data_IF_459174400470
#
_entry.id   IF_459174400470
#
_cell.length_a   1.000
_cell.length_b   1.000
_cell.length_c   1.000
_cell.angle_alpha   90.00
_cell.angle_beta   90.00
_cell.angle_gamma   90.00
#
_symmetry.space_group_name_H-M   'P 1'
#
loop_
_entity.id
_entity.type
_entity.pdbx_description
1 polymer ?
#
# COMPACT_ATOMS: atom_id res chain seq x y z
N UNK A 1 39.31 19.99 40.53
CA UNK A 1 38.22 19.89 39.37
C UNK A 1 37.16 19.07 40.26
N UNK A 2 35.55 19.20 40.30
CA UNK A 2 34.70 19.08 40.43
C UNK A 2 34.05 18.09 39.81
N UNK A 3 33.85 16.84 39.74
CA UNK A 3 32.65 16.01 38.78
C UNK A 3 32.41 15.49 39.97
N UNK A 4 30.78 16.80 40.03
CA UNK A 4 29.61 16.11 40.53
C UNK A 4 28.70 14.65 40.60
N UNK A 5 29.56 13.38 40.89
CA UNK A 5 29.02 12.52 40.55
C UNK A 5 27.52 12.53 41.28
N UNK A 6 27.25 13.38 41.40
CA UNK A 6 25.86 12.99 42.33
C UNK A 6 24.02 13.49 41.62
N UNK A 7 23.77 14.03 40.12
CA UNK A 7 22.95 14.08 39.92
C UNK A 7 22.62 14.20 38.15
N UNK A 8 22.92 12.56 37.64
CA UNK A 8 22.89 12.19 36.46
C UNK A 8 22.39 10.83 35.93
N UNK A 9 22.25 10.15 37.25
CA UNK A 9 21.19 9.24 37.12
C UNK A 9 19.89 9.62 37.52
N UNK A 10 19.11 9.73 35.80
CA UNK A 10 17.04 9.86 35.88
C UNK A 10 17.21 8.47 36.45
N UNK A 11 16.53 8.44 37.76
CA UNK A 11 15.94 7.03 37.83
C UNK A 11 16.00 5.93 36.26
N UNK A 12 16.30 5.08 36.18
CA UNK A 12 16.04 3.86 34.67
C UNK A 12 14.84 4.51 34.23
N UNK A 13 13.69 4.27 35.28
CA UNK A 13 12.55 4.24 34.90
C UNK A 13 11.98 5.80 34.40
N UNK A 14 12.32 6.61 35.15
CA UNK A 14 11.92 7.99 34.56
C UNK A 14 12.88 8.21 33.13
N UNK A 15 13.64 7.88 32.70
CA UNK A 15 14.21 7.87 31.03
C UNK A 15 13.51 7.67 30.55
N UNK A 16 12.76 5.70 30.71
CA UNK A 16 12.32 5.25 29.96
C UNK A 16 10.98 5.55 29.51
N UNK A 17 10.10 6.46 30.81
CA UNK A 17 9.02 7.26 30.45
C UNK A 17 9.36 8.29 29.72
N UNK A 18 10.18 8.95 29.67
CA UNK A 18 10.53 10.11 28.53
C UNK A 18 10.74 9.59 27.48
N UNK A 19 11.73 8.30 27.09
CA UNK A 19 11.55 8.13 26.33
C UNK A 19 10.35 7.40 25.03
N UNK A 20 9.50 6.61 26.42
CA UNK A 20 8.31 6.20 25.71
C UNK A 20 7.61 7.56 25.25
N UNK A 21 7.16 8.79 26.43
CA UNK A 21 6.67 9.61 26.00
C UNK A 21 6.66 10.39 24.54
N UNK A 22 8.00 10.45 24.57
CA UNK A 22 8.90 10.82 23.23
C UNK A 22 8.61 10.00 21.95
N UNK A 23 8.47 9.36 22.08
CA UNK A 23 7.81 8.19 20.79
C UNK A 23 6.63 7.97 20.61
N UNK A 24 5.98 8.34 21.14
CA UNK A 24 3.82 8.43 21.51
C UNK A 24 4.26 9.99 20.74
N UNK A 25 4.64 10.47 21.07
CA UNK A 25 4.43 12.10 20.67
C UNK A 25 5.08 12.29 19.09
N UNK A 26 5.73 11.48 18.96
CA UNK A 26 6.83 11.40 17.73
C UNK A 26 5.62 10.69 16.65
N UNK A 27 5.12 9.46 17.04
CA UNK A 27 4.28 8.49 16.53
C UNK A 27 3.12 9.23 15.80
N UNK A 28 2.41 10.03 16.94
CA UNK A 28 1.36 11.04 16.66
C UNK A 28 1.24 12.13 15.91
N UNK A 29 2.67 12.40 15.97
CA UNK A 29 2.84 13.66 14.79
C UNK A 29 2.91 13.23 13.46
N UNK A 30 3.77 12.08 13.62
CA UNK A 30 3.66 11.32 12.35
C UNK A 30 2.34 11.30 11.34
N UNK A 31 1.01 10.42 12.51
CA UNK A 31 0.04 10.09 11.94
C UNK A 31 -0.42 11.38 11.14
N UNK A 32 -0.60 12.48 12.53
CA UNK A 32 -1.01 13.65 12.16
C UNK A 32 -0.95 14.44 10.91
N UNK A 33 0.68 14.10 10.74
CA UNK A 33 1.20 14.81 9.30
C UNK A 33 0.86 14.07 8.07
N UNK A 34 0.74 12.85 8.43
CA UNK A 34 0.25 11.97 7.15
C UNK A 34 -0.96 12.32 6.80
N UNK A 35 -2.07 12.56 7.64
CA UNK A 35 -3.61 13.53 6.93
C UNK A 35 -3.57 14.17 6.62
N UNK A 36 -2.28 14.71 7.04
CA UNK A 36 -2.33 16.88 6.58
C UNK A 36 -1.66 17.20 5.52
N UNK A 37 -0.99 15.84 4.79
CA UNK A 37 -0.18 15.99 3.20
C UNK A 37 -1.14 15.75 2.56
N UNK A 38 -1.61 16.22 1.49
CA UNK A 38 -2.72 15.43 0.36
C UNK A 38 -1.92 14.63 -0.08
N UNK A 39 -2.57 13.49 0.03
CA UNK A 39 -1.57 12.07 -0.71
C UNK A 39 -1.60 12.53 -2.21
N UNK A 40 0.30 12.66 -1.88
CA UNK A 40 1.36 13.46 -2.95
C UNK A 40 0.75 12.32 -4.37
N UNK A 41 0.64 12.79 -5.78
CA UNK A 41 0.22 12.61 -6.70
C UNK A 41 1.45 11.33 -7.31
N UNK A 42 1.89 10.89 -6.42
CA UNK A 42 3.45 9.85 -5.92
C UNK A 42 2.80 8.64 -5.16
N UNK A 43 1.91 8.47 -4.96
CA UNK A 43 1.34 6.94 -4.17
C UNK A 43 0.19 6.83 -4.68
N UNK A 44 -0.34 7.18 -5.37
CA UNK A 44 -1.90 6.58 -6.10
C UNK A 44 -1.73 5.55 -6.68
N UNK A 45 -0.68 4.73 -7.20
CA UNK A 45 -0.48 4.08 -7.84
C UNK A 45 -0.73 2.51 -6.75
N UNK A 46 0.06 2.51 -5.90
CA UNK A 46 0.41 1.76 -4.65
C UNK A 46 -1.21 1.37 -3.96
N UNK A 47 -1.76 3.04 -4.06
CA UNK A 47 -3.49 2.95 -2.88
C UNK A 47 -3.97 2.07 -4.07
N UNK A 48 -4.04 2.55 -5.36
CA UNK A 48 -4.93 1.61 -6.02
C UNK A 48 -4.93 0.27 -6.35
N UNK A 49 -3.31 -0.20 -6.24
CA UNK A 49 -3.64 -1.81 -6.20
C UNK A 49 -4.15 -2.15 -4.88
N UNK A 50 -3.55 -1.68 -3.83
CA UNK A 50 -4.35 -2.16 -2.56
C UNK A 50 -5.90 -2.17 -2.51
N UNK A 51 -6.58 -1.31 -2.93
CA UNK A 51 -8.17 -1.07 -3.52
C UNK A 51 -8.38 -2.15 -4.25
N UNK A 52 -7.88 -2.29 -5.97
CA UNK A 52 -8.31 -3.31 -6.34
C UNK A 52 -8.05 -4.91 -5.83
N UNK A 53 -6.75 -4.83 -4.75
CA UNK A 53 -6.54 -6.15 -4.55
C UNK A 53 -7.50 -6.48 -3.43
N UNK A 54 -7.90 -5.53 -2.57
CA UNK A 54 -9.34 -6.14 -1.49
C UNK A 54 -11.00 -6.32 -2.51
N UNK A 55 -10.68 -5.44 -3.65
CA UNK A 55 -12.15 -5.95 -4.37
C UNK A 55 -12.05 -7.26 -5.17
N UNK A 56 -10.44 -7.60 -5.74
CA UNK A 56 -10.37 -8.69 -6.62
C UNK A 56 -9.90 -9.80 -6.10
N UNK A 57 -9.16 -9.73 -4.79
CA UNK A 57 -8.70 -10.83 -3.98
C UNK A 57 -9.65 -11.31 -3.11
N UNK A 58 -10.42 -12.80 -3.51
CA UNK A 58 -10.99 -13.83 -2.32
C UNK A 58 -10.30 -15.08 -1.98
N UNK A 59 -10.08 -14.74 -0.18
CA UNK A 59 -9.44 -16.08 0.34
C UNK A 59 -8.09 -15.85 -0.74
N UNK A 60 -7.35 -14.67 -0.60
CA UNK A 60 -6.27 -14.56 -1.36
C UNK A 60 -5.71 -15.26 -2.71
N UNK A 61 -6.87 -15.53 -3.40
CA UNK A 61 -7.26 -15.51 -4.89
C UNK A 61 -7.95 -14.57 -5.62
N UNK A 62 -7.41 -14.03 -6.51
CA UNK A 62 -7.43 -12.97 -7.83
C UNK A 62 -9.13 -13.52 -8.36
N UNK A 63 -10.15 -13.26 -8.59
CA UNK A 63 -11.33 -13.81 -9.43
C UNK A 63 -11.36 -12.98 -10.60
N UNK A 64 -11.14 -13.40 -11.99
CA UNK A 64 -11.69 -12.56 -13.03
C UNK A 64 -13.00 -12.05 -13.64
N UNK A 65 -14.10 -12.52 -12.82
CA UNK A 65 -15.58 -11.89 -12.85
C UNK A 65 -15.35 -10.38 -12.02
N UNK A 66 -14.31 -10.78 -11.23
CA UNK A 66 -14.41 -9.28 -10.18
C UNK A 66 -13.57 -8.01 -10.54
N UNK A 67 -12.68 -8.50 -12.10
CA UNK A 67 -11.65 -7.43 -12.18
C UNK A 67 -12.52 -6.56 -12.92
N UNK A 68 -13.88 -6.03 -13.72
CA UNK A 68 -14.27 -4.89 -13.19
C UNK A 68 -14.37 -3.96 -12.71
N UNK A 69 -14.87 -4.85 -11.49
CA UNK A 69 -15.15 -4.00 -10.32
C UNK A 69 -14.32 -3.62 -9.42
N UNK A 70 -13.17 -4.13 -9.72
CA UNK A 70 -11.77 -3.75 -9.14
C UNK A 70 -11.02 -2.39 -9.60
N UNK A 71 -11.61 -1.94 -10.67
CA UNK A 71 -11.19 -0.34 -10.97
C UNK A 71 -11.93 0.55 -10.24
N UNK A 72 -10.56 1.04 -9.28
CA UNK A 72 -11.41 2.27 -7.88
C UNK A 72 -11.97 3.51 -8.89
N UNK A 73 -13.10 3.76 -8.23
CA UNK A 73 -13.84 4.80 -9.21
C UNK A 73 -13.13 6.13 -8.52
N UNK A 74 -11.98 6.86 -8.98
CA UNK A 74 -11.25 8.29 -8.82
C UNK A 74 -10.92 9.00 -9.77
N UNK A 75 -11.31 10.07 -9.82
CA UNK A 75 -11.23 11.40 -10.67
C UNK A 75 -10.06 11.30 -11.98
N UNK A 76 -8.81 10.36 -11.87
CA UNK A 76 -8.04 10.16 -12.65
C UNK A 76 -8.62 8.88 -13.70
N UNK A 77 -7.71 8.92 -15.00
CA UNK A 77 -7.66 7.66 -15.60
C UNK A 77 -6.87 6.51 -15.01
N UNK A 78 -7.74 5.13 -14.70
CA UNK A 78 -7.24 3.97 -14.10
C UNK A 78 -7.11 2.76 -15.31
N UNK A 79 -5.79 2.47 -15.21
CA UNK A 79 -5.71 0.73 -15.93
C UNK A 79 -5.54 -0.23 -14.78
N UNK A 80 -6.65 -1.36 -14.84
CA UNK A 80 -6.09 -2.51 -13.63
C UNK A 80 -5.79 -3.70 -15.23
N UNK A 81 -4.96 -4.34 -14.84
CA UNK A 81 -4.29 -5.69 -15.72
C UNK A 81 -3.95 -6.53 -14.73
N UNK A 82 -4.23 -7.57 -15.27
CA UNK A 82 -4.19 -9.05 -14.47
C UNK A 82 -3.46 -9.89 -15.72
N UNK A 83 -2.02 -10.79 -15.19
CA UNK A 83 -1.94 -11.38 -16.29
C UNK A 83 -1.32 -12.91 -15.17
N UNK A 84 -1.39 -14.39 -16.04
CA UNK A 84 -1.45 -15.32 -15.53
C UNK A 84 -1.47 -16.52 -16.90
N UNK A 85 -0.38 -17.34 -16.30
CA UNK A 85 -0.63 -18.67 -17.65
C UNK A 85 -0.33 -17.59 -18.77
N UNK A 86 0.30 -17.13 -19.20
CA UNK A 86 0.56 -16.30 -20.44
C UNK A 86 -0.78 -15.94 -21.00
N UNK A 87 -1.76 -15.67 -19.97
CA UNK A 87 -2.98 -14.41 -20.68
C UNK A 87 -2.82 -13.32 -19.59
N UNK A 88 -3.58 -12.28 -20.45
CA UNK A 88 -3.97 -10.70 -20.13
C UNK A 88 -5.22 -10.86 -19.76
N UNK A 89 -5.24 -10.01 -19.08
CA UNK A 89 -6.68 -9.76 -19.12
C UNK A 89 -6.66 -7.85 -18.26
N UNK A 90 -7.36 -6.83 -18.79
CA UNK A 90 -7.10 -5.90 -18.41
C UNK A 90 -8.53 -4.42 -18.44
N UNK A 91 -8.62 -3.72 -17.82
CA UNK A 91 -9.83 -3.48 -17.18
C UNK A 91 -9.23 -1.66 -17.44
N UNK A 92 -10.32 -0.83 -18.11
CA UNK A 92 -9.43 0.83 -17.88
C UNK A 92 -8.98 1.29 -19.30
N UNK A 93 -8.92 2.47 -19.91
CA UNK A 93 -8.11 2.99 -21.17
C UNK A 93 -6.69 2.57 -21.24
N UNK A 94 -5.99 2.45 -22.49
CA UNK A 94 -4.79 1.96 -22.53
C UNK A 94 -3.65 2.82 -21.86
N UNK A 95 -2.20 2.62 -20.51
CA UNK A 95 -1.55 3.80 -20.03
C UNK A 95 -0.44 4.12 -21.15
N UNK A 96 -0.48 5.23 -21.18
CA UNK A 96 0.55 6.22 -21.76
C UNK A 96 1.59 5.63 -21.09
N UNK A 97 3.03 5.17 -21.70
CA UNK A 97 4.42 4.49 -21.27
C UNK A 97 4.68 5.23 -19.62
N UNK A 98 4.35 6.88 -19.56
CA UNK A 98 5.44 7.08 -18.69
C UNK A 98 4.05 7.15 -17.62
N UNK A 99 3.20 6.38 -17.26
CA UNK A 99 2.24 6.59 -16.19
C UNK A 99 2.94 6.04 -14.73
N UNK A 100 2.57 6.41 -13.95
CA UNK A 100 2.42 5.56 -12.39
C UNK A 100 1.67 4.29 -12.71
N UNK A 101 2.93 3.53 -11.75
CA UNK A 101 2.51 2.23 -11.98
C UNK A 101 2.95 1.44 -10.93
N UNK A 102 2.06 1.08 -10.03
CA UNK A 102 2.36 -0.76 -9.27
C UNK A 102 2.06 -1.96 -9.62
N UNK A 103 2.84 -2.82 -8.95
CA UNK A 103 2.64 -4.11 -9.28
C UNK A 103 2.79 -5.43 -7.89
N UNK A 104 2.12 -6.22 -8.18
CA UNK A 104 1.87 -7.53 -6.94
C UNK A 104 1.82 -9.19 -7.25
N UNK A 105 2.82 -9.82 -7.06
CA UNK A 105 2.15 -10.82 -7.36
C UNK A 105 0.86 -11.40 -6.78
N UNK A 106 0.48 -12.01 -7.70
CA UNK A 106 -0.91 -12.97 -6.72
C UNK A 106 -1.01 -14.10 -7.42
N UNK A 107 -1.90 -14.92 -7.13
CA UNK A 107 -2.78 -16.21 -7.32
C UNK A 107 -3.71 -15.59 -7.99
N UNK A 108 -4.12 -16.41 -9.31
CA UNK A 108 -4.88 -16.08 -10.61
C UNK A 108 -5.72 -17.40 -10.10
N UNK A 109 -7.44 -17.22 -10.08
CA UNK A 109 -7.92 -18.21 -10.51
C UNK A 109 -8.74 -18.16 -11.96
N UNK A 110 -7.96 -18.88 -12.92
CA UNK A 110 -7.86 -18.67 -14.74
C UNK A 110 -9.43 -19.66 -15.04
N UNK A 111 -9.48 -20.69 -14.00
CA UNK A 111 -10.86 -21.36 -14.39
C UNK A 111 -11.12 -21.94 -12.70
N UNK A 112 -12.27 -23.02 -12.81
CA UNK A 112 -12.63 -23.69 -11.62
C UNK A 112 -11.95 -24.71 -11.25
N UNK A 113 -11.39 -24.68 -10.05
CA UNK A 113 -9.78 -25.71 -9.65
C UNK A 113 -8.43 -24.84 -9.74
N UNK A 114 -8.70 -24.63 -11.04
CA UNK A 114 -7.24 -23.97 -11.27
C UNK A 114 -6.83 -22.79 -11.39
N UNK A 115 -5.73 -22.27 -10.35
CA UNK A 115 -4.75 -21.49 -9.73
C UNK A 115 -3.80 -21.19 -10.37
N UNK A 116 -3.18 -20.10 -10.83
CA UNK A 116 -1.80 -19.96 -11.48
C UNK A 116 -1.43 -18.65 -10.49
N UNK A 117 -0.26 -18.88 -10.52
CA UNK A 117 0.35 -17.41 -9.93
C UNK A 117 0.64 -16.41 -11.48
N UNK A 118 0.34 -15.63 -10.91
CA UNK A 118 0.20 -14.06 -11.57
C UNK A 118 0.55 -13.04 -11.08
N UNK A 119 0.22 -11.89 -12.15
CA UNK A 119 0.57 -10.99 -11.38
C UNK A 119 -0.33 -9.70 -11.76
N UNK A 120 -0.77 -8.77 -10.64
CA UNK A 120 -1.61 -7.51 -10.85
C UNK A 120 -1.17 -6.53 -10.90
N UNK A 121 -1.37 -5.38 -12.00
CA UNK A 121 -0.50 -4.30 -11.94
C UNK A 121 -1.77 -3.50 -12.36
N UNK A 122 -1.17 -1.97 -11.32
CA UNK A 122 -2.16 -0.76 -11.57
C UNK A 122 -1.46 0.50 -12.13
N UNK A 123 -2.00 0.92 -12.89
CA UNK A 123 -1.86 2.25 -13.87
C UNK A 123 -2.29 3.68 -13.81
N UNK A 124 -2.25 4.52 -12.67
CA UNK A 124 -2.77 5.74 -12.32
C UNK A 124 -2.31 6.90 -13.30
N UNK A 125 -2.96 7.60 -13.88
CA UNK A 125 -2.48 8.90 -14.70
C UNK A 125 -3.41 10.32 -14.69
#
# INVERSE_FOLDING_TARGET
MSFSSGRAQAEPLVALVCVAVLCTALAGYATAYDHSLPTADRDLAPSALDAATDVLLVQGVAQLDRLDDARPDISRPVNVTLSAGGRTWSVGPQPPAEADAASRPVAVRVASGDVLFGRLRVVVW
#
